data_IF_430365931166
#
_entry.id   IF_430365931166
#
_cell.length_a   1.000
_cell.length_b   1.000
_cell.length_c   1.000
_cell.angle_alpha   90.00
_cell.angle_beta   90.00
_cell.angle_gamma   90.00
#
_symmetry.space_group_name_H-M   'P 1'
#
loop_
_entity.id
_entity.type
_entity.pdbx_description
1 polymer ?
#
# COMPACT_ATOMS: atom_id res chain seq x y z
N UNK A 1 -7.11 -12.07 -10.40
CA UNK A 1 -6.85 -10.98 -10.89
C UNK A 1 -8.10 -10.10 -9.92
N UNK A 2 -7.62 -8.86 -10.11
CA UNK A 2 -9.20 -7.94 -9.36
C UNK A 2 -10.39 -7.66 -10.41
N UNK A 3 -11.53 -7.77 -9.70
CA UNK A 3 -12.46 -7.81 -10.33
C UNK A 3 -12.83 -6.88 -11.64
N UNK A 4 -11.90 -6.02 -11.56
CA UNK A 4 -12.60 -5.15 -13.03
C UNK A 4 -11.34 -6.33 -14.41
N UNK A 5 -10.47 -6.60 -13.91
CA UNK A 5 -9.69 -7.81 -14.81
C UNK A 5 -7.89 -7.57 -14.89
N UNK A 6 -7.54 -6.30 -13.92
CA UNK A 6 -5.90 -5.63 -13.48
C UNK A 6 -5.70 -6.81 -12.86
N UNK A 7 -4.47 -6.96 -13.27
CA UNK A 7 -3.75 -7.93 -12.71
C UNK A 7 -2.47 -7.43 -11.43
N UNK A 8 -1.86 -8.14 -10.53
CA UNK A 8 -1.15 -7.26 -9.39
C UNK A 8 0.03 -8.76 -8.87
N UNK A 9 0.82 -8.75 -8.68
CA UNK A 9 1.67 -9.32 -7.29
C UNK A 9 2.03 -8.43 -6.18
N UNK A 10 2.18 -9.30 -4.87
CA UNK A 10 2.77 -8.80 -4.01
C UNK A 10 3.40 -10.36 -3.21
N UNK A 11 5.12 -9.69 -3.23
CA UNK A 11 6.18 -10.70 -3.01
C UNK A 11 6.61 -9.76 -1.66
N UNK A 12 6.96 -10.66 -0.40
CA UNK A 12 7.39 -10.35 0.89
C UNK A 12 8.14 -11.21 1.33
N UNK A 13 9.14 -11.28 2.30
CA UNK A 13 9.98 -11.62 2.87
C UNK A 13 10.52 -11.67 4.02
N UNK A 14 10.48 -12.46 5.24
CA UNK A 14 11.09 -12.31 6.43
C UNK A 14 12.48 -12.77 6.52
N UNK A 15 13.19 -13.14 5.56
CA UNK A 15 14.72 -13.43 5.09
C UNK A 15 15.42 -12.46 4.68
N UNK A 16 14.95 -11.20 4.30
CA UNK A 16 15.62 -9.93 4.04
C UNK A 16 15.55 -8.74 5.16
N UNK A 17 16.78 -8.23 5.40
CA UNK A 17 17.27 -6.82 6.22
C UNK A 17 16.08 -6.02 5.93
N UNK A 18 15.36 -5.42 7.30
CA UNK A 18 14.70 -3.93 7.05
C UNK A 18 15.44 -3.04 7.40
N UNK A 19 17.22 -3.36 7.11
CA UNK A 19 18.05 -2.02 6.91
C UNK A 19 18.50 -1.90 5.49
N UNK A 20 17.90 -2.68 4.28
CA UNK A 20 18.12 -2.26 2.60
C UNK A 20 16.82 -1.47 2.57
N UNK A 21 17.28 -0.99 1.50
CA UNK A 21 16.11 0.18 1.04
C UNK A 21 15.67 -0.57 0.36
N UNK A 22 14.44 0.03 -0.17
CA UNK A 22 13.25 -0.47 -1.22
C UNK A 22 12.66 -1.60 -0.11
N UNK A 23 12.92 -1.35 1.36
CA UNK A 23 12.05 -2.36 2.40
C UNK A 23 10.61 -2.25 2.06
N UNK A 24 10.01 -1.26 1.65
CA UNK A 24 8.27 -1.36 0.83
C UNK A 24 8.55 -0.51 -0.65
N UNK A 25 8.02 -1.45 -1.30
CA UNK A 25 8.14 -0.55 -2.73
C UNK A 25 6.42 -1.25 -3.51
N UNK A 26 5.86 -0.37 -4.21
CA UNK A 26 4.48 -0.24 -4.82
C UNK A 26 4.57 0.21 -6.01
N UNK A 27 4.60 -0.29 -7.42
CA UNK A 27 4.11 0.17 -8.55
C UNK A 27 2.26 0.06 -8.98
N UNK A 28 2.24 1.26 -9.52
CA UNK A 28 0.74 1.11 -9.93
C UNK A 28 0.81 1.21 -11.37
N UNK A 29 0.56 0.95 -12.55
CA UNK A 29 0.60 1.05 -13.75
C UNK A 29 -0.90 1.04 -14.16
N UNK A 30 -1.42 2.33 -15.11
CA UNK A 30 -2.65 2.15 -15.44
C UNK A 30 -2.68 3.04 -16.61
N UNK A 31 -4.16 3.18 -17.37
CA UNK A 31 -4.13 3.77 -18.59
C UNK A 31 -3.37 5.37 -18.51
N UNK A 32 -3.92 6.19 -17.40
CA UNK A 32 -3.37 7.66 -17.20
C UNK A 32 -1.88 7.51 -16.76
N UNK A 33 -1.18 6.59 -16.25
CA UNK A 33 0.34 6.64 -15.62
C UNK A 33 0.36 5.90 -15.53
N UNK A 34 2.25 5.89 -14.56
CA UNK A 34 2.92 5.00 -13.66
C UNK A 34 2.85 5.70 -12.59
N UNK A 35 2.55 5.16 -11.20
CA UNK A 35 3.16 5.64 -9.81
C UNK A 35 3.75 4.64 -9.34
N UNK A 36 4.71 5.45 -8.27
CA UNK A 36 5.68 4.22 -7.80
C UNK A 36 5.92 5.12 -6.86
N UNK A 37 6.08 4.15 -5.15
CA UNK A 37 6.00 4.53 -4.01
C UNK A 37 7.04 3.67 -3.74
N UNK A 38 8.47 4.20 -3.32
CA UNK A 38 9.92 3.97 -2.73
C UNK A 38 9.51 4.36 -1.06
N UNK A 39 9.64 3.33 -0.02
CA UNK A 39 9.88 3.51 0.99
C UNK A 39 8.83 3.97 1.86
N UNK A 40 7.41 3.64 1.72
CA UNK A 40 6.32 5.04 2.25
C UNK A 40 6.65 6.43 2.37
N UNK A 41 7.73 6.73 3.31
CA UNK A 41 8.02 8.17 3.48
C UNK A 41 8.84 8.51 2.59
N UNK A 42 10.03 8.14 1.87
CA UNK A 42 11.12 8.58 1.48
C UNK A 42 10.73 9.26 -0.60
N UNK A 43 9.74 8.49 -0.65
CA UNK A 43 9.58 9.05 -2.45
C UNK A 43 8.16 8.53 -2.95
N UNK A 44 7.42 9.11 -3.49
CA UNK A 44 6.32 9.04 -4.56
C UNK A 44 6.89 10.08 -5.79
N UNK A 45 6.38 8.93 -7.22
CA UNK A 45 6.89 9.58 -8.37
C UNK A 45 5.47 8.97 -9.11
N UNK A 46 5.01 9.88 -10.00
CA UNK A 46 3.91 9.78 -11.20
C UNK A 46 4.44 10.28 -12.42
N UNK A 47 4.60 9.33 -13.33
CA UNK A 47 4.58 9.88 -14.55
C UNK A 47 2.89 9.58 -15.44
N UNK A 48 2.89 10.71 -15.39
CA UNK A 48 1.55 10.81 -17.04
C UNK A 48 2.04 9.45 -18.53
N UNK A 49 0.85 9.06 -18.64
CA UNK A 49 0.97 8.67 -20.06
C UNK A 49 1.51 9.54 -21.34
N UNK A 50 2.31 9.13 -21.83
CA UNK A 50 2.76 9.63 -23.13
C UNK A 50 3.96 10.54 -22.79
N UNK A 51 3.97 11.05 -21.69
CA UNK A 51 5.13 11.90 -20.88
C UNK A 51 6.42 11.45 -20.52
N UNK A 52 7.63 12.26 -21.54
CA UNK A 52 8.87 11.82 -20.83
C UNK A 52 9.27 11.91 -19.40
N UNK A 53 8.71 12.91 -19.07
CA UNK A 53 8.92 13.55 -17.93
C UNK A 53 8.33 13.38 -16.51
N UNK A 54 8.62 12.99 -15.80
CA UNK A 54 7.79 12.44 -14.04
C UNK A 54 7.82 13.32 -12.99
N UNK A 55 6.98 13.46 -12.25
CA UNK A 55 6.83 14.38 -11.17
C UNK A 55 7.32 13.22 -10.16
N UNK A 56 7.77 14.86 -9.33
CA UNK A 56 8.63 13.43 -8.12
C UNK A 56 8.75 14.49 -6.84
N UNK A 57 7.85 13.75 -5.65
CA UNK A 57 8.35 14.46 -4.34
C UNK A 57 8.89 13.50 -3.18
N UNK A 58 10.23 13.83 -3.03
CA UNK A 58 11.13 13.35 -2.24
C UNK A 58 11.11 13.86 -1.07
N UNK A 59 11.59 13.12 0.26
CA UNK A 59 11.71 13.73 1.43
C UNK A 59 12.75 14.68 1.22
N UNK A 60 13.15 15.77 1.61
CA UNK A 60 14.49 16.45 1.66
C UNK A 60 15.29 16.13 3.02
N UNK A 61 16.62 16.49 2.82
CA UNK A 61 17.37 16.69 4.25
C UNK A 61 16.67 17.29 5.25
N UNK A 62 15.78 18.17 5.37
CA UNK A 62 15.07 18.83 6.36
C UNK A 62 13.68 18.45 6.67
N UNK A 63 13.17 17.92 5.94
CA UNK A 63 11.69 17.35 6.22
C UNK A 63 11.54 16.40 7.46
N UNK A 64 11.89 16.90 8.73
CA UNK A 64 12.09 16.12 9.59
C UNK A 64 10.35 15.24 10.02
N UNK A 65 9.58 15.76 9.29
CA UNK A 65 7.94 16.05 9.58
C UNK A 65 7.79 14.20 9.13
N UNK A 66 7.46 14.38 7.68
CA UNK A 66 6.76 13.85 6.77
C UNK A 66 7.53 12.70 6.36
N UNK A 67 8.86 12.72 6.74
CA UNK A 67 9.78 11.31 6.27
C UNK A 67 10.02 10.44 7.97
N UNK A 68 9.36 10.68 8.67
CA UNK A 68 9.02 9.86 10.37
C UNK A 68 7.82 8.82 9.95
N UNK A 69 8.36 7.65 9.76
CA UNK A 69 7.27 6.46 10.13
C UNK A 69 6.21 6.62 10.72
N UNK A 70 6.82 6.68 12.17
CA UNK A 70 5.94 6.32 13.23
C UNK A 70 4.88 7.91 13.48
N UNK A 71 4.78 9.02 12.56
CA UNK A 71 4.02 9.71 12.44
C UNK A 71 3.18 9.50 11.92
N UNK A 72 2.80 8.74 10.70
CA UNK A 72 2.05 7.47 9.65
C UNK A 72 0.84 7.02 10.91
N UNK A 73 1.84 6.62 11.95
CA UNK A 73 0.50 5.99 12.88
C UNK A 73 -0.07 7.25 13.67
N UNK A 74 0.33 7.92 13.94
CA UNK A 74 -0.21 9.61 14.39
C UNK A 74 -1.16 10.21 13.53
N UNK A 75 -1.01 10.50 12.54
CA UNK A 75 -1.91 10.73 11.03
C UNK A 75 -2.88 9.72 11.30
N UNK A 76 -2.71 8.49 11.49
CA UNK A 76 -4.19 7.54 11.40
C UNK A 76 -4.78 7.63 12.60
N UNK A 77 -4.43 7.60 14.00
CA UNK A 77 -5.03 7.49 14.78
C UNK A 77 -5.47 8.80 15.00
N UNK A 78 -5.47 10.28 14.89
CA UNK A 78 -5.94 11.34 14.91
C UNK A 78 -7.20 11.55 13.93
N UNK A 79 -6.99 11.01 12.87
CA UNK A 79 -8.42 10.92 12.03
C UNK A 79 -9.29 9.80 12.56
N UNK A 80 -9.04 8.69 13.29
CA UNK A 80 -10.08 7.84 13.62
C UNK A 80 -10.45 8.44 14.95
N UNK A 81 -10.03 9.41 15.76
CA UNK A 81 -10.77 10.25 17.12
C UNK A 81 -11.30 11.07 16.42
N UNK A 82 -10.96 11.72 15.60
CA UNK A 82 -11.71 12.58 14.80
C UNK A 82 -13.07 12.24 14.24
N UNK A 83 -13.40 11.02 13.70
CA UNK A 83 -14.51 10.41 13.23
C UNK A 83 -15.76 10.23 14.48
N UNK A 84 -14.81 9.73 15.62
CA UNK A 84 -15.41 9.06 16.36
C UNK A 84 -16.41 9.83 17.05
N UNK A 85 -15.11 11.09 17.45
CA UNK A 85 -15.81 12.39 17.81
C UNK A 85 -17.22 13.22 17.36
N UNK A 86 -17.13 12.85 16.27
CA UNK A 86 -18.21 13.52 15.53
C UNK A 86 -19.05 12.33 14.98
N UNK A 87 -19.25 11.37 15.80
CA UNK A 87 -20.47 10.07 15.59
C UNK A 87 -20.20 9.22 14.43
N UNK A 88 -18.99 9.55 12.93
CA UNK A 88 -18.94 8.96 12.07
C UNK A 88 -18.03 7.59 12.40
N UNK A 89 -18.36 6.52 11.01
CA UNK A 89 -17.45 5.65 11.28
C UNK A 89 -15.92 5.66 11.00
N UNK A 90 -14.93 4.70 11.39
CA UNK A 90 -13.77 4.67 11.31
C UNK A 90 -13.09 5.53 10.07
N UNK A 91 -12.05 6.58 9.66
CA UNK A 91 -11.64 6.35 8.11
C UNK A 91 -11.10 4.68 7.47
N UNK A 92 -11.00 4.12 8.51
CA UNK A 92 -10.40 2.43 7.64
C UNK A 92 -11.52 1.70 8.89
N UNK A 93 -12.28 0.87 8.01
CA UNK A 93 -13.04 -0.09 8.65
C UNK A 93 -13.01 -1.17 8.69
N UNK A 94 -12.84 -1.99 10.49
CA UNK A 94 -13.13 -3.31 10.31
C UNK A 94 -13.38 -4.60 9.32
N UNK A 95 -13.85 -4.33 8.64
CA UNK A 95 -14.39 -5.14 7.01
C UNK A 95 -13.45 -5.11 6.11
N UNK A 96 -12.03 -3.45 6.43
CA UNK A 96 -11.25 -3.76 5.49
C UNK A 96 -9.98 -4.89 5.75
N UNK A 97 -9.96 -5.00 7.37
CA UNK A 97 -9.27 -6.36 8.12
C UNK A 97 -9.80 -7.31 8.10
N UNK A 98 -11.31 -7.97 7.94
CA UNK A 98 -11.45 -8.73 7.80
C UNK A 98 -11.79 -9.68 6.09
N UNK A 99 -11.41 -9.15 5.13
CA UNK A 99 -11.45 -8.50 3.78
C UNK A 99 -9.69 -9.26 3.77
N UNK A 100 -8.74 -8.34 4.39
CA UNK A 100 -7.38 -8.76 4.50
C UNK A 100 -7.18 -10.19 4.69
N UNK A 101 -7.87 -10.06 5.72
CA UNK A 101 -7.48 -11.66 6.69
C UNK A 101 -7.78 -13.02 5.93
N UNK A 102 -9.24 -13.14 4.67
CA UNK A 102 -9.78 -13.65 3.59
C UNK A 102 -8.59 -14.02 2.54
N UNK A 103 -7.88 -12.96 2.15
CA UNK A 103 -7.07 -12.78 1.28
C UNK A 103 -5.97 -13.66 1.82
N UNK A 104 -5.14 -13.52 2.78
CA UNK A 104 -3.94 -14.06 3.74
C UNK A 104 -4.33 -15.53 3.88
N UNK A 105 -5.24 -15.93 4.16
CA UNK A 105 -5.85 -17.24 4.22
C UNK A 105 -6.38 -18.17 2.93
N UNK A 106 -6.89 -17.34 1.48
CA UNK A 106 -6.68 -17.68 0.51
C UNK A 106 -5.55 -17.99 -0.31
N UNK A 107 -4.42 -17.15 0.09
CA UNK A 107 -3.27 -17.03 -0.60
C UNK A 107 -2.42 -18.31 0.11
N UNK A 108 -2.41 -18.92 1.45
CA UNK A 108 -2.04 -19.75 1.99
C UNK A 108 -2.78 -21.09 1.12
N UNK A 109 -3.72 -21.40 1.24
CA UNK A 109 -4.18 -22.25 0.46
C UNK A 109 -4.04 -22.54 -1.26
N UNK A 110 -4.11 -21.65 -1.71
CA UNK A 110 -3.50 -21.50 -2.92
C UNK A 110 -1.85 -22.53 -2.94
N UNK A 111 -1.32 -22.05 -2.12
CA UNK A 111 0.45 -21.89 -1.81
C UNK A 111 0.43 -24.04 -2.00
N UNK A 112 -0.56 -23.99 -0.73
CA UNK A 112 -0.85 -25.58 0.01
C UNK A 112 -0.86 -26.64 -1.26
N UNK A 113 -2.27 -26.27 -1.84
CA UNK A 113 -2.43 -26.56 -3.17
C UNK A 113 -2.24 -27.39 -4.15
N UNK A 114 -1.18 -26.15 -4.49
CA UNK A 114 -0.45 -25.45 -6.06
C UNK A 114 -1.60 -25.15 -7.02
N UNK A 115 -2.83 -24.61 -6.60
CA UNK A 115 -3.46 -24.58 -7.23
C UNK A 115 -4.43 -22.95 -6.74
N UNK A 116 -4.62 -22.53 -8.05
CA UNK A 116 -5.78 -20.86 -8.11
C UNK A 116 -6.95 -21.24 -7.47
N UNK A 117 -6.90 -20.27 -6.36
CA UNK A 117 -7.93 -20.33 -5.49
C UNK A 117 -8.71 -19.04 -5.83
N UNK A 118 -9.94 -19.28 -5.98
CA UNK A 118 -10.75 -17.61 -6.02
C UNK A 118 -11.33 -17.29 -4.99
N UNK A 119 -11.11 -15.97 -4.63
CA UNK A 119 -11.77 -15.16 -3.56
C UNK A 119 -13.57 -14.89 -4.01
N UNK A 120 -14.25 -15.68 -2.60
CA UNK A 120 -15.74 -15.43 -3.18
C UNK A 120 -16.12 -14.20 -2.63
N UNK A 121 -16.95 -12.99 -3.37
CA UNK A 121 -17.47 -11.71 -3.01
C UNK A 121 -18.06 -11.30 -1.36
#
# INVERSE_FOLDING_TARGET
HFANGAVGSLVGSYDSSYAYADTHHVEINGTAGRILIHDTVRQYSFQAAGSESAEVWQAGYFNDRDREFHRTFDKHFNAILTAFQAGDPPPIHAAAGRRALVLARTAIESFETGKRVAIMP
#
